data_IF_866692945152
#
_entry.id   IF_866692945152
#
_cell.length_a   1.000
_cell.length_b   1.000
_cell.length_c   1.000
_cell.angle_alpha   90.00
_cell.angle_beta   90.00
_cell.angle_gamma   90.00
#
_symmetry.space_group_name_H-M   'P 1'
#
loop_
_entity.id
_entity.type
_entity.pdbx_description
1 polymer ?
#
# COMPACT_ATOMS: atom_id res chain seq x y z
N UNK A 1 -2.88 3.70 -14.99
CA UNK A 1 -3.00 4.36 -13.55
C UNK A 1 -2.31 3.39 -12.92
N UNK A 2 -1.38 4.54 -11.56
CA UNK A 2 0.06 4.31 -10.84
C UNK A 2 -0.74 3.90 -8.99
N UNK A 3 -0.78 3.02 -8.94
CA UNK A 3 -1.13 2.86 -7.04
C UNK A 3 -0.01 2.82 -6.43
N UNK A 4 0.30 3.17 -5.18
CA UNK A 4 0.85 2.64 -4.38
C UNK A 4 0.58 1.84 -3.23
N UNK A 5 0.88 0.69 -2.70
CA UNK A 5 0.18 -0.22 -1.64
C UNK A 5 1.19 -0.24 -0.23
N UNK A 6 0.75 0.54 0.21
CA UNK A 6 1.34 -0.43 1.51
C UNK A 6 0.92 -1.17 2.58
N UNK A 7 1.82 -1.98 2.83
CA UNK A 7 0.65 -3.29 3.74
C UNK A 7 1.65 -3.55 5.14
N UNK A 8 0.50 -3.18 5.97
CA UNK A 8 0.83 -2.84 7.11
C UNK A 8 0.31 -5.05 7.78
N UNK A 9 1.02 -5.28 8.46
CA UNK A 9 0.78 -6.49 9.39
C UNK A 9 0.96 -6.76 10.81
N UNK A 10 -0.36 -7.10 11.59
CA UNK A 10 -0.65 -6.83 12.96
C UNK A 10 0.02 -8.74 13.52
N UNK A 11 0.51 -9.19 14.07
CA UNK A 11 0.96 -10.38 14.59
C UNK A 11 0.00 -10.94 15.21
N UNK A 12 -0.12 -10.10 16.46
CA UNK A 12 -0.98 -10.89 17.43
C UNK A 12 -2.20 -10.90 16.69
N UNK A 13 -3.40 -10.67 16.09
CA UNK A 13 -4.32 -10.36 15.60
C UNK A 13 -4.50 -11.37 14.30
N UNK A 14 -3.16 -11.75 13.47
CA UNK A 14 -2.97 -12.33 12.48
C UNK A 14 -3.79 -11.22 10.76
N UNK A 15 -3.73 -9.97 11.61
CA UNK A 15 -4.37 -9.07 10.14
C UNK A 15 -3.74 -8.61 9.42
N UNK A 16 -4.14 -7.90 7.94
CA UNK A 16 -3.31 -7.04 7.50
C UNK A 16 -4.63 -6.07 6.87
N UNK A 17 -3.39 -5.18 6.89
CA UNK A 17 -3.91 -3.61 6.75
C UNK A 17 -3.39 -3.13 5.45
N UNK A 18 -3.91 -2.49 4.51
CA UNK A 18 -3.29 -1.86 3.35
C UNK A 18 -3.82 -0.02 3.05
N UNK A 19 -2.48 0.58 2.88
CA UNK A 19 -3.51 1.86 2.69
C UNK A 19 -3.13 1.99 1.14
N UNK A 20 -4.14 2.50 0.23
CA UNK A 20 -3.52 2.88 -1.16
C UNK A 20 -3.61 4.52 -1.49
N UNK A 21 -2.91 4.34 -1.90
CA UNK A 21 -2.04 6.42 -2.31
C UNK A 21 -2.56 5.98 -3.77
N UNK A 22 -3.37 6.21 -4.23
CA UNK A 22 -4.10 6.68 -5.76
C UNK A 22 -2.77 7.89 -6.38
N UNK A 23 -2.44 7.43 -7.67
CA UNK A 23 -1.46 8.55 -8.55
C UNK A 23 -0.35 8.77 -7.57
N UNK A 24 0.71 8.50 -6.67
CA UNK A 24 1.78 8.59 -6.14
C UNK A 24 3.05 9.15 -6.85
N UNK A 25 3.42 10.03 -6.20
CA UNK A 25 4.67 10.98 -6.79
C UNK A 25 5.34 9.63 -7.78
N UNK A 26 6.22 10.37 -9.12
CA UNK A 26 7.24 9.85 -9.63
C UNK A 26 8.71 9.58 -8.69
N UNK A 27 9.57 8.29 -9.34
CA UNK A 27 10.68 8.49 -8.82
C UNK A 27 10.58 8.38 -7.46
N UNK A 28 9.46 7.73 -6.42
CA UNK A 28 9.71 7.63 -4.93
C UNK A 28 10.66 6.94 -4.92
N UNK A 29 11.71 6.48 -3.87
CA UNK A 29 12.68 5.73 -3.26
C UNK A 29 12.27 4.52 -1.89
N UNK A 30 12.68 3.64 -2.03
CA UNK A 30 12.20 2.71 -0.98
C UNK A 30 11.88 3.67 0.31
N UNK A 31 13.14 4.45 0.76
CA UNK A 31 13.14 4.70 1.92
C UNK A 31 12.22 5.92 2.42
N UNK A 32 11.75 6.84 1.27
CA UNK A 32 10.67 7.76 0.80
C UNK A 32 9.38 6.80 1.59
N UNK A 33 9.16 5.75 1.07
CA UNK A 33 7.65 5.05 1.26
C UNK A 33 8.26 4.28 2.48
N UNK A 34 9.44 3.79 2.88
CA UNK A 34 9.50 3.31 4.46
C UNK A 34 9.66 4.53 5.78
N UNK A 35 9.82 5.90 5.03
CA UNK A 35 9.63 7.12 6.29
C UNK A 35 8.22 7.26 6.27
N UNK A 36 7.23 7.39 5.15
CA UNK A 36 6.16 7.72 5.25
C UNK A 36 5.23 6.81 6.07
N UNK A 37 5.48 5.28 5.64
CA UNK A 37 5.05 4.31 6.24
C UNK A 37 5.17 4.10 7.83
N UNK A 38 6.46 4.45 8.09
CA UNK A 38 6.62 4.75 10.07
C UNK A 38 5.84 6.06 10.55
N UNK A 39 5.97 7.08 9.44
CA UNK A 39 5.34 7.91 10.22
C UNK A 39 3.63 8.27 10.18
N UNK A 40 2.85 6.80 9.58
CA UNK A 40 1.55 6.15 9.82
C UNK A 40 1.44 5.86 11.27
N UNK A 41 2.22 4.75 11.13
CA UNK A 41 2.47 4.12 12.47
C UNK A 41 2.26 5.15 14.00
N UNK A 42 3.60 5.76 13.81
CA UNK A 42 3.65 7.51 14.47
C UNK A 42 3.00 8.21 14.85
N UNK A 43 1.76 8.27 13.57
CA UNK A 43 0.23 8.80 14.50
C UNK A 43 -0.45 8.04 14.41
N UNK A 44 -0.29 6.98 14.93
CA UNK A 44 -1.19 6.28 15.91
C UNK A 44 -2.34 5.44 15.02
N UNK A 45 -2.35 6.19 13.58
CA UNK A 45 -3.65 5.19 12.60
C UNK A 45 -3.55 3.78 12.45
N UNK A 46 -2.69 3.13 12.67
CA UNK A 46 -2.10 1.53 12.86
C UNK A 46 -1.49 0.87 14.38
N UNK A 47 -2.36 1.21 15.40
CA UNK A 47 -1.66 0.75 16.30
C UNK A 47 -1.79 -0.77 16.39
N UNK A 48 -0.81 -1.20 16.92
CA UNK A 48 -0.27 -2.83 16.70
C UNK A 48 -0.19 -3.32 15.50
N UNK A 49 0.08 -2.87 14.64
CA UNK A 49 0.65 -3.14 13.68
C UNK A 49 2.07 -2.81 13.01
N UNK A 50 2.85 -3.55 12.18
CA UNK A 50 3.82 -2.98 11.81
C UNK A 50 3.83 -3.21 9.75
N UNK A 51 5.47 -2.59 9.53
CA UNK A 51 5.34 -2.52 8.23
C UNK A 51 5.32 -4.05 7.78
N UNK A 52 4.91 -4.43 7.06
CA UNK A 52 5.11 -5.46 5.98
C UNK A 52 5.89 -5.41 5.07
N UNK A 53 5.02 -4.47 3.83
CA UNK A 53 6.33 -4.49 2.33
C UNK A 53 5.17 -3.14 1.64
N UNK A 54 5.81 -2.74 0.97
CA UNK A 54 5.52 -1.58 -0.14
C UNK A 54 5.66 -2.08 -1.49
N UNK A 55 4.47 -1.73 -2.40
CA UNK A 55 4.23 -2.09 -3.99
C UNK A 55 3.85 -0.75 -5.18
N UNK A 56 4.60 -0.55 -5.82
CA UNK A 56 4.06 0.58 -6.63
C UNK A 56 3.65 -0.61 -7.76
N UNK A 57 2.05 -0.15 -8.52
CA UNK A 57 1.42 -0.98 -9.17
C UNK A 57 1.44 -0.18 -10.15
N UNK A 58 1.29 -0.15 -11.54
CA UNK A 58 1.46 0.80 -12.62
C UNK A 58 0.20 -0.43 -13.87
N UNK A 59 -0.94 0.04 -13.89
CA UNK A 59 -1.74 -0.75 -14.66
C UNK A 59 -1.71 0.46 -16.11
N UNK A 60 -1.62 -0.68 -16.85
CA UNK A 60 -1.24 -0.18 -18.50
C UNK A 60 -2.60 -0.27 -19.60
N UNK A 61 -3.52 -1.15 -19.01
CA UNK A 61 -4.47 -1.36 -19.73
C UNK A 61 -5.96 -1.48 -18.47
N UNK A 62 -6.62 -0.64 -18.96
CA UNK A 62 -8.56 -1.19 -18.85
C UNK A 62 -9.18 -2.41 -19.75
N UNK A 63 -8.81 -3.40 -18.90
CA UNK A 63 -9.71 -4.79 -19.80
C UNK A 63 -10.44 -5.02 -18.84
N UNK A 64 -11.61 -5.01 -19.54
CA UNK A 64 -13.14 -5.90 -19.01
C UNK A 64 -13.15 -6.72 -19.68
N UNK A 65 -13.73 -8.15 -19.35
CA UNK A 65 -13.94 -9.09 -19.69
C UNK A 65 -15.07 -9.74 -18.81
N UNK A 66 -16.30 -9.23 -20.04
CA UNK A 66 -17.54 -10.10 -19.74
C UNK A 66 -17.68 -11.22 -20.18
N UNK A 67 -17.44 -12.38 -19.12
CA UNK A 67 -17.55 -13.95 -18.88
C UNK A 67 -18.31 -14.44 -18.43
N UNK A 68 -19.80 -14.04 -18.72
CA UNK A 68 -21.18 -14.44 -18.36
C UNK A 68 -22.11 -14.02 -19.59
N UNK A 69 -22.24 -15.26 -20.31
CA UNK A 69 -23.34 -14.40 -21.42
C UNK A 69 -24.93 -15.45 -20.69
#
# INVERSE_FOLDING_TARGET
>A
MKRLYMDFYNEAEGKRRRIIVNSPADGLTADQVQTAMQTLLDSKVLEGYAIDRAVIVETNSNEFFDLIQ
#
